data_IF_983147202055
#
_entry.id   IF_983147202055
#
_cell.length_a   1.000
_cell.length_b   1.000
_cell.length_c   1.000
_cell.angle_alpha   90.00
_cell.angle_beta   90.00
_cell.angle_gamma   90.00
#
_symmetry.space_group_name_H-M   'P 1'
#
loop_
_entity.id
_entity.type
_entity.pdbx_description
1 polymer ?
#
# COMPACT_ATOMS: atom_id res chain seq x y z
N UNK A 1 -20.45 7.67 8.10
CA UNK A 1 -18.94 6.67 7.14
C UNK A 1 -19.29 7.91 5.91
N UNK A 2 -20.60 8.07 5.62
CA UNK A 2 -20.34 9.10 4.04
C UNK A 2 -19.72 9.70 4.44
N UNK A 3 -20.37 10.78 5.06
CA UNK A 3 -19.21 12.51 5.13
C UNK A 3 -17.72 12.11 5.51
N UNK A 4 -17.41 11.57 5.68
CA UNK A 4 -15.43 11.08 6.14
C UNK A 4 -15.21 10.58 4.65
N UNK A 5 -15.69 10.14 3.79
CA UNK A 5 -14.89 9.64 2.13
C UNK A 5 -15.63 10.92 1.65
N UNK A 6 -16.26 11.81 1.70
CA UNK A 6 -16.75 12.80 1.17
C UNK A 6 -15.76 14.21 1.22
N UNK A 7 -15.34 13.70 2.82
CA UNK A 7 -14.11 15.01 3.23
C UNK A 7 -12.60 14.18 2.79
N UNK A 8 -12.68 13.56 1.61
CA UNK A 8 -11.21 12.83 1.32
C UNK A 8 -11.54 12.74 -0.19
N UNK A 9 -12.72 12.90 -1.03
CA UNK A 9 -12.77 12.72 -2.16
C UNK A 9 -14.40 12.95 -3.10
N UNK A 10 -13.87 13.71 -4.19
CA UNK A 10 -14.82 14.48 -5.00
C UNK A 10 -15.19 13.95 -5.99
N UNK A 11 -17.16 14.07 -6.38
CA UNK A 11 -16.90 12.75 -7.60
C UNK A 11 -16.53 13.29 -8.98
N UNK A 12 -16.11 13.97 -9.48
CA UNK A 12 -15.09 14.47 -9.97
C UNK A 12 -13.47 13.93 -10.31
N UNK A 13 -13.12 13.58 -9.20
CA UNK A 13 -11.94 12.58 -8.93
C UNK A 13 -11.45 11.34 -9.86
N UNK A 14 -10.64 11.34 -10.29
CA UNK A 14 -10.05 9.67 -10.62
C UNK A 14 -9.18 8.87 -9.87
N UNK A 15 -9.73 8.30 -9.07
CA UNK A 15 -9.13 7.34 -7.41
C UNK A 15 -8.20 6.39 -7.97
N UNK A 16 -7.04 6.27 -7.96
CA UNK A 16 -6.10 5.02 -7.83
C UNK A 16 -6.21 4.29 -6.73
N UNK A 17 -6.47 2.93 -6.83
CA UNK A 17 -6.57 2.00 -5.80
C UNK A 17 -5.05 1.39 -5.94
N UNK A 18 -4.16 1.27 -5.23
CA UNK A 18 -2.97 0.83 -5.23
C UNK A 18 -3.31 -0.63 -4.65
N UNK A 19 -3.07 -1.52 -4.77
CA UNK A 19 -3.33 -3.17 -3.83
C UNK A 19 -1.39 -3.78 -4.13
N UNK A 20 -1.42 -4.86 -3.17
CA UNK A 20 -0.30 -5.48 -3.18
C UNK A 20 -0.61 -6.44 -3.95
N UNK A 21 0.11 -7.43 -4.82
CA UNK A 21 -0.03 -8.25 -5.22
C UNK A 21 1.27 -9.50 -5.73
N UNK A 22 2.45 -8.95 -4.70
CA UNK A 22 3.32 -9.58 -5.25
C UNK A 22 3.25 -10.97 -4.73
N UNK A 23 3.12 -11.13 -3.74
CA UNK A 23 2.73 -13.09 -2.77
C UNK A 23 1.75 -13.44 -3.51
N UNK A 24 1.74 -14.86 -3.72
CA UNK A 24 0.61 -15.93 -4.38
C UNK A 24 0.20 -16.15 -2.38
N UNK A 25 0.74 -16.00 -1.21
CA UNK A 25 0.23 -16.04 -0.27
C UNK A 25 -0.60 -15.32 0.77
N UNK A 26 0.11 -14.13 0.44
CA UNK A 26 -0.17 -12.67 1.30
C UNK A 26 -0.11 -11.77 0.72
N UNK A 27 -1.71 -11.42 0.01
CA UNK A 27 -1.84 -10.18 -1.19
C UNK A 27 -3.02 -9.57 -0.86
N UNK A 28 -3.38 -8.44 -1.38
CA UNK A 28 -4.85 -7.73 -1.22
C UNK A 28 -6.03 -8.15 -1.65
N UNK A 29 -6.37 -8.70 -0.71
CA UNK A 29 -7.62 -9.67 -0.75
C UNK A 29 -9.02 -8.54 -2.14
N UNK A 30 -9.21 -9.16 -3.15
CA UNK A 30 -10.33 -8.36 -4.30
C UNK A 30 -11.23 -7.60 -3.69
N UNK A 31 -11.88 -8.49 -2.50
CA UNK A 31 -13.10 -8.34 -2.05
C UNK A 31 -12.94 -6.78 -1.06
N UNK A 32 -11.47 -6.36 -0.30
CA UNK A 32 -11.55 -5.43 0.64
C UNK A 32 -10.95 -3.90 -0.91
N UNK A 33 -10.39 -4.51 -1.48
CA UNK A 33 -10.22 -3.73 -2.70
C UNK A 33 -11.29 -3.17 -3.62
N UNK A 34 -12.34 -3.73 -3.49
CA UNK A 34 -14.33 -3.73 -4.16
C UNK A 34 -14.91 -3.17 -3.11
N UNK A 35 -14.23 -3.14 -1.70
CA UNK A 35 -15.20 -2.74 -1.22
C UNK A 35 -14.77 -1.10 -1.11
N UNK A 36 -13.40 -0.71 -0.87
CA UNK A 36 -12.61 0.78 -1.14
C UNK A 36 -14.12 1.19 -2.43
N UNK A 37 -13.77 0.46 -3.80
CA UNK A 37 -13.87 0.71 -4.73
C UNK A 37 -15.81 1.36 -4.70
N UNK A 38 -16.21 0.49 -3.97
CA UNK A 38 -17.94 0.98 -3.20
C UNK A 38 -18.18 2.17 -2.64
N UNK A 39 -17.37 2.26 -1.92
CA UNK A 39 -17.11 3.34 -1.05
C UNK A 39 -16.84 4.76 -1.82
N UNK A 40 -16.09 4.84 -2.77
CA UNK A 40 -15.70 5.54 -3.63
C UNK A 40 -17.23 5.87 -4.25
N UNK A 41 -17.55 4.59 -5.05
CA UNK A 41 -18.97 4.99 -5.43
C UNK A 41 -19.90 5.14 -4.84
N UNK A 42 -20.22 5.05 -3.55
CA UNK A 42 -20.92 5.86 -2.89
C UNK A 42 -21.13 7.15 -2.61
N UNK A 43 -19.92 7.58 -2.96
CA UNK A 43 -19.76 9.10 -2.52
C UNK A 43 -19.98 10.02 -3.62
N UNK A 44 -20.32 9.42 -4.81
CA UNK A 44 -20.22 10.29 -6.40
C UNK A 44 -19.27 9.68 -7.62
N UNK A 45 -17.78 9.06 -7.13
CA UNK A 45 -16.77 8.55 -8.23
C UNK A 45 -17.46 7.52 -8.79
N UNK A 46 -17.58 8.07 -10.59
CA UNK A 46 -17.54 6.96 -11.13
C UNK A 46 -17.31 5.89 -11.25
N UNK A 47 -17.76 4.67 -11.97
CA UNK A 47 -16.85 3.55 -11.99
C UNK A 47 -15.48 3.68 -12.86
N UNK A 48 -15.73 4.01 -13.87
CA UNK A 48 -14.51 4.32 -14.88
C UNK A 48 -13.70 5.35 -14.44
N UNK A 49 -13.80 6.04 -13.42
CA UNK A 49 -13.02 6.91 -12.51
C UNK A 49 -12.28 6.18 -11.46
N UNK A 50 -12.50 4.96 -11.39
CA UNK A 50 -11.54 3.58 -9.97
C UNK A 50 -10.67 3.12 -10.76
N UNK A 51 -9.88 2.93 -10.53
CA UNK A 51 -8.44 2.09 -11.21
C UNK A 51 -8.44 1.44 -9.94
N UNK A 52 -7.93 0.52 -9.99
CA UNK A 52 -7.81 -0.97 -9.04
C UNK A 52 -6.09 -1.63 -9.33
N UNK A 53 -5.17 -1.43 -9.19
CA UNK A 53 -4.19 -1.32 -10.00
C UNK A 53 -2.59 -1.99 -9.22
N UNK A 54 -1.68 -2.56 -9.54
CA UNK A 54 -0.61 -3.00 -8.49
C UNK A 54 0.22 -3.34 -10.25
N UNK A 55 1.86 -3.50 -10.01
CA UNK A 55 2.70 -3.63 -11.22
C UNK A 55 2.52 -4.57 -12.07
N UNK A 56 1.80 -5.73 -12.62
CA UNK A 56 1.63 -6.41 -13.29
C UNK A 56 0.37 -7.17 -13.19
N UNK A 57 -0.78 -7.16 -14.52
CA UNK A 57 -1.81 -7.85 -14.81
C UNK A 57 -1.56 -9.29 -14.28
N UNK A 58 -0.54 -10.28 -14.91
CA UNK A 58 -0.76 -11.47 -14.41
C UNK A 58 -0.54 -11.89 -13.15
N UNK A 59 -0.62 -10.79 -12.03
CA UNK A 59 -0.30 -11.11 -10.72
C UNK A 59 -1.69 -10.60 -9.89
N UNK A 60 -2.07 -9.78 -10.38
CA UNK A 60 -3.85 -9.46 -10.14
C UNK A 60 -4.58 -10.62 -10.80
N UNK A 61 -4.38 -11.10 -11.49
CA UNK A 61 -4.98 -12.22 -12.53
C UNK A 61 -5.01 -14.00 -11.31
N UNK A 62 -3.30 -13.91 -10.65
CA UNK A 62 -3.04 -15.01 -10.12
C UNK A 62 -3.74 -15.28 -8.61
N UNK A 63 -4.03 -13.79 -8.43
CA UNK A 63 -4.41 -13.26 -7.09
C UNK A 63 -6.16 -13.67 -6.84
N UNK A 64 -6.53 -13.29 -8.07
CA UNK A 64 -8.43 -13.54 -7.83
C UNK A 64 -8.82 -12.32 -8.57
N UNK A 65 -8.32 -11.28 -9.03
CA UNK A 65 -8.81 -10.05 -9.70
C UNK A 65 -8.91 -10.68 -11.26
N UNK A 66 -10.09 -10.06 -11.53
CA UNK A 66 -10.47 -10.03 -13.20
C UNK A 66 -9.94 -8.77 -13.52
N UNK A 67 -9.08 -8.70 -14.71
CA UNK A 67 -8.92 -7.41 -15.08
C UNK A 67 -10.22 -6.57 -16.29
N UNK A 68 -10.02 -5.55 -16.22
CA UNK A 68 -11.03 -4.70 -16.48
C UNK A 68 -10.92 -3.32 -17.12
N UNK A 69 -11.15 -3.17 -18.45
CA UNK A 69 -10.60 -1.57 -18.75
C UNK A 69 -12.22 -1.15 -19.19
N UNK A 70 -13.44 -1.51 -19.49
CA UNK A 70 -14.68 -0.49 -19.66
C UNK A 70 -14.95 0.26 -19.03
N UNK A 71 -15.12 1.53 -19.58
CA UNK A 71 -15.26 2.75 -19.16
C UNK A 71 -16.80 2.97 -17.73
N UNK A 72 -17.37 2.07 -18.39
CA UNK A 72 -18.61 1.79 -17.63
C UNK A 72 -18.72 1.13 -15.78
N UNK A 73 -17.55 0.30 -15.72
CA UNK A 73 -17.31 -0.16 -14.96
C UNK A 73 -16.22 0.18 -14.10
N UNK A 74 -15.63 -0.19 -12.91
CA UNK A 74 -14.35 -0.06 -12.21
C UNK A 74 -13.13 -0.55 -12.78
N UNK A 75 -12.40 -0.49 -13.45
CA UNK A 75 -10.75 -0.68 -14.10
C UNK A 75 -10.54 -1.24 -13.05
N UNK A 76 -9.48 -2.02 -13.19
CA UNK A 76 -8.50 -3.36 -12.92
C UNK A 76 -7.84 -3.78 -14.12
N UNK A 77 -6.33 -3.14 -13.77
CA UNK A 77 -5.37 -3.61 -14.53
C UNK A 77 -3.85 -3.45 -14.00
N UNK A 78 -2.92 -4.21 -14.38
CA UNK A 78 -1.71 -3.98 -14.16
C UNK A 78 -0.76 -2.75 -14.67
N UNK A 79 -0.05 -2.31 -14.39
CA UNK A 79 0.64 -1.29 -14.91
C UNK A 79 1.65 -1.79 -16.52
N UNK A 80 2.14 -2.87 -16.80
CA UNK A 80 2.80 -3.68 -17.49
C UNK A 80 2.96 -3.02 -18.56
N UNK A 81 4.30 -1.94 -17.89
CA UNK A 81 4.88 -1.43 -18.67
C UNK A 81 4.75 -0.18 -19.39
N UNK A 82 3.13 0.33 -18.50
CA UNK A 82 3.10 2.03 -18.82
C UNK A 82 3.88 2.23 -17.94
N UNK A 83 4.99 3.00 -18.05
CA UNK A 83 6.34 3.77 -16.95
C UNK A 83 6.19 5.18 -17.91
N UNK A 84 6.71 5.95 -16.96
CA UNK A 84 6.61 7.30 -17.62
C UNK A 84 7.94 7.53 -18.39
N UNK A 85 8.11 8.08 -19.55
CA UNK A 85 9.36 8.24 -20.44
C UNK A 85 10.51 8.62 -20.04
N UNK A 86 10.43 9.44 -18.91
CA UNK A 86 11.98 9.99 -18.51
C UNK A 86 11.63 9.39 -16.89
N UNK A 87 13.19 9.34 -16.14
CA UNK A 87 13.16 8.71 -14.81
C UNK A 87 12.99 9.96 -13.70
N UNK A 88 11.83 9.39 -13.17
CA UNK A 88 12.11 10.73 -11.62
C UNK A 88 13.04 10.80 -10.91
N UNK A 89 13.31 11.23 -10.32
CA UNK A 89 14.85 11.74 -9.00
C UNK A 89 14.11 12.26 -7.66
N UNK A 90 14.05 11.45 -6.79
CA UNK A 90 14.38 11.83 -5.17
C UNK A 90 14.77 11.44 -4.42
N UNK A 91 15.75 12.22 -3.50
CA UNK A 91 17.07 11.53 -3.00
C UNK A 91 17.69 10.79 -3.78
N UNK A 92 17.68 9.60 -3.34
CA UNK A 92 18.33 8.60 -3.97
C UNK A 92 17.46 7.53 -4.71
N UNK A 93 16.44 8.16 -4.57
CA UNK A 93 15.51 7.30 -5.41
C UNK A 93 15.53 7.36 -6.68
N UNK A 94 15.62 6.76 -8.00
CA UNK A 94 15.68 7.12 -9.34
C UNK A 94 14.93 5.53 -10.07
N UNK A 95 13.95 6.25 -10.51
CA UNK A 95 13.19 5.39 -11.55
C UNK A 95 11.81 6.16 -12.27
N UNK A 96 11.34 5.20 -13.57
CA UNK A 96 10.22 5.57 -14.15
C UNK A 96 8.95 5.05 -13.32
N UNK A 97 7.72 6.38 -12.64
CA UNK A 97 6.85 6.13 -12.13
C UNK A 97 5.57 5.37 -13.23
N UNK A 98 4.62 4.57 -12.85
CA UNK A 98 3.82 4.17 -13.39
C UNK A 98 2.95 5.56 -13.69
N UNK A 99 2.26 5.33 -14.66
CA UNK A 99 1.63 6.24 -15.45
C UNK A 99 0.48 6.60 -14.98
N UNK A 100 0.01 5.70 -14.16
CA UNK A 100 -1.30 5.47 -13.33
C UNK A 100 -1.44 7.06 -12.19
N UNK A 101 -0.34 7.15 -11.43
CA UNK A 101 -0.15 7.47 -10.48
C UNK A 101 0.33 9.22 -11.13
N UNK A 102 0.95 9.38 -12.23
CA UNK A 102 1.61 10.93 -12.63
C UNK A 102 0.47 11.33 -13.80
N UNK A 103 0.12 10.82 -14.39
CA UNK A 103 -0.97 10.87 -15.39
C UNK A 103 -2.42 10.29 -15.25
N UNK A 104 -2.90 9.48 -14.92
CA UNK A 104 -4.26 9.21 -15.00
C UNK A 104 -5.23 9.46 -13.65
N UNK A 105 -4.75 9.78 -12.42
CA UNK A 105 -4.97 10.09 -11.00
C UNK A 105 -5.00 11.18 -10.54
N UNK A 106 -5.99 12.06 -10.02
CA UNK A 106 -5.79 12.87 -8.88
C UNK A 106 -5.97 12.60 -7.58
N UNK A 107 -6.30 11.38 -7.48
CA UNK A 107 -6.30 10.72 -5.68
C UNK A 107 -6.03 9.35 -5.90
N UNK A 108 -5.58 8.69 -4.29
CA UNK A 108 -4.72 7.56 -4.37
C UNK A 108 -5.40 6.98 -2.96
N UNK A 109 -5.98 6.28 -3.34
CA UNK A 109 -6.18 5.04 -1.59
C UNK A 109 -5.17 3.77 -1.76
N UNK A 110 -4.18 3.48 -0.75
CA UNK A 110 -3.13 2.89 -0.57
C UNK A 110 -3.82 2.09 -0.02
N UNK A 111 -3.91 1.18 -0.37
CA UNK A 111 -4.27 -0.35 0.03
C UNK A 111 -3.04 -2.07 0.05
N UNK A 112 -2.25 -1.63 1.41
CA UNK A 112 -1.33 -2.78 1.53
C UNK A 112 -1.76 -3.43 2.37
N UNK A 113 -1.07 -4.53 2.43
CA UNK A 113 -1.05 -5.91 3.39
C UNK A 113 -0.07 -5.58 4.85
N UNK A 114 -0.69 -6.15 6.09
CA UNK A 114 -0.06 -6.53 7.16
C UNK A 114 1.25 -7.50 6.38
N UNK A 115 2.49 -7.27 6.76
CA UNK A 115 3.54 -8.20 6.07
C UNK A 115 4.95 -7.71 6.55
N UNK A 116 5.38 -8.63 7.22
CA UNK A 116 7.13 -8.64 7.41
C UNK A 116 8.01 -8.97 6.26
N UNK A 117 9.10 -8.63 5.81
CA UNK A 117 9.63 -8.39 5.16
C UNK A 117 11.08 -8.69 5.06
N UNK A 118 12.13 -9.85 4.76
CA UNK A 118 13.09 -10.05 5.28
C UNK A 118 14.22 -9.17 5.02
N UNK A 119 14.49 -8.34 3.60
CA UNK A 119 15.49 -6.67 3.32
C UNK A 119 14.61 -5.74 4.33
N UNK A 120 13.42 -5.54 4.25
CA UNK A 120 12.82 -3.92 4.72
C UNK A 120 12.32 -3.78 6.38
N UNK A 121 12.54 -5.07 7.02
CA UNK A 121 11.59 -5.21 8.01
C UNK A 121 10.01 -5.38 7.62
N UNK A 122 9.07 -4.48 7.15
CA UNK A 122 8.19 -4.52 7.03
C UNK A 122 7.69 -4.31 5.49
N UNK A 123 6.74 -5.03 4.85
CA UNK A 123 6.24 -4.04 3.69
C UNK A 123 4.45 -4.24 4.50
N UNK A 124 4.46 -2.24 4.17
CA UNK A 124 2.83 -1.93 4.51
C UNK A 124 2.57 -0.90 3.60
N UNK A 125 2.09 0.04 4.40
CA UNK A 125 1.71 1.34 3.45
C UNK A 125 3.33 2.30 2.39
N UNK A 126 4.23 2.36 2.97
CA UNK A 126 5.35 3.28 2.61
C UNK A 126 6.12 1.95 1.55
N UNK A 127 6.28 1.10 1.62
CA UNK A 127 6.92 -0.03 0.77
C UNK A 127 6.19 -0.72 -0.27
N UNK A 128 4.30 -0.32 -0.13
CA UNK A 128 3.43 -0.67 -1.42
C UNK A 128 3.44 -0.26 -2.57
N UNK A 129 4.58 1.07 -2.78
CA UNK A 129 4.84 1.63 -3.56
C UNK A 129 6.42 1.21 -4.42
N UNK A 130 7.09 0.30 -4.31
CA UNK A 130 7.78 -0.53 -5.45
C UNK A 130 6.79 -1.45 -6.16
N UNK A 131 5.66 -1.54 -6.18
CA UNK A 131 5.03 -1.90 -7.65
C UNK A 131 4.58 -0.60 -8.13
N UNK A 132 4.92 0.53 -7.81
CA UNK A 132 4.42 1.85 -8.66
C UNK A 132 5.78 1.84 -9.43
N UNK A 133 7.14 1.67 -9.90
CA UNK A 133 8.08 1.89 -10.61
C UNK A 133 8.25 0.74 -11.24
N UNK A 134 9.54 1.30 -12.01
CA UNK A 134 10.14 -0.25 -12.89
C UNK A 134 11.29 -1.04 -12.84
N UNK A 135 12.23 -0.58 -11.82
CA UNK A 135 13.24 -1.01 -11.29
C UNK A 135 12.86 -0.95 -9.62
N UNK A 136 12.35 -1.76 -8.77
CA UNK A 136 12.39 -1.92 -7.63
C UNK A 136 13.68 -2.47 -7.37
N UNK A 137 14.44 -3.98 -8.02
CA UNK A 137 15.57 -4.50 -7.73
C UNK A 137 16.81 -3.08 -6.77
N UNK A 138 16.59 -2.36 -7.54
CA UNK A 138 17.82 -1.61 -7.61
C UNK A 138 18.11 -0.15 -6.49
N UNK A 139 16.60 -0.69 -5.71
CA UNK A 139 16.44 -0.20 -4.32
C UNK A 139 16.26 -1.10 -3.28
N UNK A 140 16.61 -1.96 -3.64
CA UNK A 140 16.84 -2.97 -2.28
C UNK A 140 17.98 -2.85 -1.55
N UNK A 141 19.11 -2.11 -1.86
CA UNK A 141 20.30 -1.92 -1.02
C UNK A 141 19.87 -1.34 0.50
N UNK A 142 20.86 -1.24 1.64
CA UNK A 142 20.92 -0.87 2.58
C UNK A 142 19.38 -0.92 3.08
N UNK A 143 18.75 -2.13 2.99
CA UNK A 143 17.47 -2.71 3.23
C UNK A 143 16.44 -2.02 3.38
N UNK A 144 16.72 -1.23 2.06
CA UNK A 144 15.23 -0.40 1.13
C UNK A 144 15.43 1.25 1.36
N UNK A 145 16.58 1.57 2.38
CA UNK A 145 16.44 2.51 2.83
C UNK A 145 18.11 3.34 2.24
N UNK A 146 17.20 4.78 2.02
CA UNK A 146 16.29 5.78 2.33
C UNK A 146 15.42 5.87 0.93
N UNK A 147 15.61 4.62 0.17
CA UNK A 147 14.81 4.71 -0.94
C UNK A 147 13.40 4.71 -0.76
N UNK A 148 12.52 3.59 -0.01
CA UNK A 148 11.31 3.83 0.34
C UNK A 148 10.70 4.94 0.81
N UNK A 149 11.87 5.84 1.61
CA UNK A 149 11.28 7.07 2.07
C UNK A 149 11.32 8.00 1.21
N UNK A 150 12.50 8.28 0.27
CA UNK A 150 12.47 8.85 -1.20
C UNK A 150 11.39 8.88 -2.32
N UNK A 151 10.77 7.67 -2.08
CA UNK A 151 9.97 7.53 -3.35
C UNK A 151 8.77 7.85 -2.91
N UNK A 152 8.26 7.81 -1.52
CA UNK A 152 7.34 8.01 -0.65
C UNK A 152 6.66 9.71 -0.71
N UNK A 153 8.25 10.25 -1.05
CA UNK A 153 8.39 12.23 -1.29
C UNK A 153 8.43 12.78 -2.23
N UNK A 154 7.82 11.90 -3.16
CA UNK A 154 7.47 12.24 -4.69
C UNK A 154 6.07 13.00 -4.53
N UNK A 155 5.61 13.99 -5.10
CA UNK A 155 4.77 14.45 -4.97
C UNK A 155 3.16 13.91 -5.58
N UNK A 156 3.70 12.79 -7.03
CA UNK A 156 2.97 12.05 -7.51
C UNK A 156 2.52 10.74 -6.55
N UNK A 157 3.32 10.49 -5.31
CA UNK A 157 2.47 9.77 -4.31
C UNK A 157 1.89 10.76 -2.98
N UNK A 158 3.40 11.32 -2.73
CA UNK A 158 2.93 12.21 -1.41
C UNK A 158 1.49 12.84 -1.52
N UNK A 159 0.88 13.68 -2.39
CA UNK A 159 0.18 14.23 -2.51
C UNK A 159 -1.17 14.02 -2.99
N UNK A 160 -0.66 12.82 -3.44
CA UNK A 160 -2.41 12.35 -3.98
C UNK A 160 -2.72 10.67 -2.71
N UNK A 161 -2.19 10.21 -1.60
CA UNK A 161 -2.22 9.59 -1.31
C UNK A 161 -3.08 10.24 0.02
N UNK A 162 -4.42 9.59 -0.17
CA UNK A 162 -5.18 10.43 0.84
C UNK A 162 -5.75 9.66 2.08
N UNK A 163 -5.54 8.53 1.62
CA UNK A 163 -6.12 7.10 2.38
C UNK A 163 -5.63 5.91 2.38
N UNK A 164 -5.02 5.13 3.68
CA UNK A 164 -4.68 4.10 3.38
C UNK A 164 -5.63 2.94 3.98
N UNK A 165 -5.82 2.06 3.04
CA UNK A 165 -6.66 1.38 3.85
C UNK A 165 -6.09 -0.12 3.77
N UNK A 166 -5.06 -0.39 4.95
CA UNK A 166 -4.59 -2.37 4.68
C UNK A 166 -5.17 -3.35 5.14
N UNK A 167 -5.10 -3.94 4.41
CA UNK A 167 -5.42 -5.34 4.47
C UNK A 167 -5.02 -6.26 5.64
N UNK A 168 -5.71 -6.49 6.14
CA UNK A 168 -4.85 -7.44 7.94
C UNK A 168 -5.71 -8.55 7.88
N UNK A 169 -6.65 -8.69 7.07
CA UNK A 169 -7.41 -10.02 7.17
C UNK A 169 -6.48 -11.17 7.09
N UNK A 170 -5.88 -11.31 6.30
CA UNK A 170 -4.90 -12.43 6.24
C UNK A 170 -2.96 -11.63 6.74
N UNK A 171 -2.44 -11.85 7.45
CA UNK A 171 -0.82 -11.32 7.37
C UNK A 171 0.19 -12.30 7.36
N UNK A 172 1.60 -11.36 7.40
CA UNK A 172 2.82 -12.44 7.45
C UNK A 172 3.42 -11.96 8.32
N UNK A 173 4.14 -12.28 9.56
CA UNK A 173 4.89 -11.96 10.71
C UNK A 173 6.41 -12.65 10.27
N UNK A 174 6.42 -13.62 9.30
CA UNK A 174 7.84 -13.94 9.19
C UNK A 174 8.07 -15.13 7.75
N UNK A 175 9.02 -14.92 6.78
CA UNK A 175 9.11 -15.50 5.97
C UNK A 175 8.64 -14.68 4.25
N UNK A 176 8.34 -12.98 4.77
CA UNK A 176 8.21 -12.32 3.62
C UNK A 176 9.39 -12.23 2.90
N UNK A 177 9.28 -11.51 1.26
CA UNK A 177 8.03 -11.24 0.17
C UNK A 177 7.08 -12.03 0.07
N UNK A 178 7.75 -13.20 0.17
CA UNK A 178 6.54 -14.35 -0.70
C UNK A 178 5.60 -14.91 0.59
N UNK A 179 6.01 -15.40 1.66
CA UNK A 179 4.83 -15.76 2.87
C UNK A 179 4.50 -17.31 2.52
N UNK A 180 5.62 -18.16 2.04
CA UNK A 180 5.67 -19.11 1.89
C UNK A 180 5.03 -20.47 3.12
N UNK A 181 5.86 -20.06 3.77
CA UNK A 181 5.63 -20.97 5.18
C UNK A 181 4.29 -20.44 5.92
N UNK A 182 3.41 -21.22 5.96
CA UNK A 182 2.13 -21.11 6.70
C UNK A 182 2.30 -20.55 8.45
N UNK A 183 3.32 -21.23 8.69
CA UNK A 183 3.35 -20.87 10.74
C UNK A 183 3.76 -19.26 10.53
N UNK A 184 4.55 -18.82 9.40
CA UNK A 184 4.80 -17.24 9.31
C UNK A 184 3.65 -16.20 8.85
N UNK A 185 2.85 -16.96 8.94
CA UNK A 185 1.01 -16.36 8.50
C UNK A 185 0.26 -16.38 9.26
N UNK A 186 -0.76 -15.29 9.70
CA UNK A 186 -1.59 -15.33 10.78
C UNK A 186 -2.97 -14.75 9.91
N UNK A 187 -4.21 -15.11 10.61
CA UNK A 187 -5.55 -14.10 10.14
C UNK A 187 -5.59 -13.16 11.67
N UNK A 188 -5.25 -11.62 11.25
CA UNK A 188 -5.85 -11.05 12.35
C UNK A 188 -7.67 -10.52 12.52
N UNK A 189 -8.11 -11.15 11.14
CA UNK A 189 -9.35 -10.62 10.47
C UNK A 189 -9.74 -9.32 11.13
N UNK A 190 -8.88 -8.22 10.42
CA UNK A 190 -9.00 -6.75 10.88
C UNK A 190 -8.34 -6.09 9.26
N UNK A 191 -8.55 -4.29 9.03
CA UNK A 191 -8.76 -3.36 8.66
C UNK A 191 -7.88 -2.42 9.38
N UNK A 192 -6.40 -1.90 9.07
CA UNK A 192 -6.36 -0.77 9.47
C UNK A 192 -6.25 0.25 8.62
N UNK A 193 -6.88 1.32 9.15
CA UNK A 193 -7.27 2.81 8.25
C UNK A 193 -6.43 3.69 8.44
N UNK A 194 -5.45 4.66 8.29
CA UNK A 194 -4.96 5.94 8.51
C UNK A 194 -5.15 7.07 7.47
N UNK A 195 -4.88 8.07 7.23
CA UNK A 195 -4.20 9.54 6.53
C UNK A 195 -2.59 9.69 6.58
N UNK A 196 -2.13 9.02 7.64
CA UNK A 196 -0.61 9.67 8.03
C UNK A 196 0.21 7.81 7.54
N UNK A 197 1.06 7.62 6.13
CA UNK A 197 1.40 6.50 6.30
C UNK A 197 2.51 6.13 7.50
N UNK A 198 3.25 6.57 7.95
CA UNK A 198 4.32 6.61 8.86
C UNK A 198 3.83 6.47 10.23
N UNK A 199 2.97 7.05 10.40
CA UNK A 199 1.90 6.38 11.81
C UNK A 199 1.31 5.19 11.58
N UNK A 200 0.93 4.97 10.00
CA UNK A 200 0.10 3.45 9.92
C UNK A 200 1.24 2.21 10.09
N UNK A 201 2.27 2.42 9.62
CA UNK A 201 3.68 1.56 9.37
C UNK A 201 4.35 1.68 10.12
N UNK A 202 4.20 2.78 11.27
CA UNK A 202 5.05 2.28 12.83
C UNK A 202 4.01 1.36 13.62
N UNK A 203 2.37 0.86 13.51
CA UNK A 203 1.27 0.85 14.40
C UNK A 203 1.12 -0.69 13.48
N UNK A 204 1.33 -0.92 12.41
CA UNK A 204 1.72 -2.21 11.83
C UNK A 204 2.99 -3.35 11.80
N UNK A 205 3.94 -2.11 11.94
CA UNK A 205 4.95 -3.01 12.52
C UNK A 205 4.52 -3.53 14.03
N UNK A 206 4.44 -2.68 14.91
CA UNK A 206 3.81 -3.39 16.38
C UNK A 206 2.73 -4.19 16.23
N UNK A 207 2.45 -4.27 15.81
CA UNK A 207 1.26 -5.40 15.45
C UNK A 207 1.92 -6.89 14.99
N UNK A 208 2.59 -6.46 13.78
CA UNK A 208 3.51 -7.66 13.13
C UNK A 208 4.61 -8.00 14.41
N UNK A 209 5.01 -7.18 15.11
CA UNK A 209 6.36 -7.30 16.27
C UNK A 209 5.45 -8.03 17.54
N UNK A 210 4.06 -8.03 17.63
CA UNK A 210 3.54 -8.50 18.77
C UNK A 210 3.63 -10.12 18.64
N UNK A 211 2.62 -10.20 16.80
CA UNK A 211 2.93 -11.86 16.31
C UNK A 211 4.50 -12.80 16.42
N UNK A 212 5.60 -11.60 16.10
CA UNK A 212 6.90 -12.42 15.90
C UNK A 212 7.32 -12.56 17.28
N UNK A 213 7.08 -11.83 18.39
CA UNK A 213 7.24 -12.03 19.83
C UNK A 213 6.54 -13.42 20.60
N UNK A 214 5.63 -13.69 20.39
CA UNK A 214 4.40 -14.57 20.18
C UNK A 214 4.89 -16.02 19.52
N UNK A 215 5.91 -15.71 18.64
CA UNK A 215 6.69 -16.71 17.92
C UNK A 215 8.25 -17.18 18.14
N UNK A 216 8.60 -16.30 19.30
CA UNK A 216 9.84 -16.16 19.80
C UNK A 216 10.65 -15.65 18.71
N UNK A 217 10.50 -15.14 17.76
CA UNK A 217 11.11 -14.31 16.67
C UNK A 217 11.93 -13.16 16.74
N UNK A 218 13.09 -12.94 16.92
CA UNK A 218 14.08 -11.81 16.91
C UNK A 218 12.92 -10.33 16.36
N UNK A 219 13.44 -9.37 17.16
CA UNK A 219 12.62 -7.76 16.63
C UNK A 219 13.07 -7.55 15.06
N UNK A 220 11.95 -6.74 14.28
CA UNK A 220 12.05 -6.31 12.96
C UNK A 220 12.84 -4.68 13.58
N UNK A 221 13.56 -4.06 12.16
CA UNK A 221 14.20 -3.08 12.36
C UNK A 221 13.91 -2.17 11.16
N UNK A 222 12.57 -1.75 10.87
CA UNK A 222 12.68 -0.88 9.54
C UNK A 222 12.65 0.52 9.59
N UNK A 223 14.39 0.89 8.65
CA UNK A 223 15.12 1.68 9.16
C UNK A 223 14.32 3.43 8.11
N UNK A 224 13.48 2.47 7.07
CA UNK A 224 12.55 3.20 6.50
C UNK A 224 11.65 4.39 7.50
N UNK A 225 11.09 4.01 8.25
CA UNK A 225 9.91 4.83 9.15
C UNK A 225 10.99 5.88 9.52
N UNK A 226 11.91 5.69 10.26
CA UNK A 226 12.61 7.20 10.73
C UNK A 226 13.35 8.18 9.98
N UNK A 227 13.69 7.58 8.63
CA UNK A 227 13.76 8.02 7.26
C UNK A 227 12.67 8.69 6.66
N UNK A 228 11.62 8.21 6.91
CA UNK A 228 10.17 8.40 6.13
C UNK A 228 9.58 10.03 7.39
N UNK A 229 9.80 9.62 8.52
CA UNK A 229 9.63 11.33 9.32
C UNK A 229 10.14 12.14 9.29
N UNK A 230 11.60 11.98 8.79
CA UNK A 230 12.73 13.12 8.93
C UNK A 230 12.34 13.47 7.25
N UNK A 231 11.79 12.94 6.71
CA UNK A 231 10.90 13.65 5.04
C UNK A 231 10.26 14.26 5.63
N UNK A 232 9.16 14.42 6.78
CA UNK A 232 7.78 14.96 7.05
C UNK A 232 6.86 13.85 6.38
N UNK A 233 6.90 12.75 5.91
CA UNK A 233 5.70 11.98 5.67
C UNK A 233 4.75 11.37 6.56
N UNK A 234 4.91 11.82 7.77
CA UNK A 234 4.40 11.65 8.95
C UNK A 234 5.20 11.29 10.41
N UNK A 235 4.63 10.61 11.35
CA UNK A 235 5.08 10.59 12.65
C UNK A 235 5.21 9.16 12.65
N UNK A 236 6.77 8.08 13.40
CA UNK A 236 6.72 7.28 14.16
C UNK A 236 6.62 6.64 15.05
N UNK A 237 6.60 8.36 15.87
CA UNK A 237 6.45 8.08 17.55
C UNK A 237 4.66 7.71 18.17
N UNK A 238 5.25 6.40 18.51
CA UNK A 238 3.65 5.68 19.32
C UNK A 238 3.13 6.74 20.04
N UNK A 239 3.76 7.44 20.86
CA UNK A 239 3.00 8.43 21.96
C UNK A 239 2.20 9.51 20.96
N UNK A 240 2.55 9.89 20.18
CA UNK A 240 1.74 11.08 18.93
C UNK A 240 0.61 10.31 18.27
N UNK A 241 0.53 8.62 18.57
CA UNK A 241 -0.56 7.70 17.81
C UNK A 241 -1.51 7.72 18.61
N UNK A 242 -2.84 8.29 18.14
CA UNK A 242 -4.03 7.21 18.51
C UNK A 242 -4.80 6.31 18.21
N UNK A 243 -4.73 5.16 18.38
CA UNK A 243 -5.25 3.88 18.00
C UNK A 243 -6.65 3.66 18.54
N UNK A 244 -7.56 4.26 17.90
CA UNK A 244 -9.12 3.69 18.04
C UNK A 244 -9.64 2.80 17.36
N UNK A 245 -10.06 1.01 18.10
CA UNK A 245 -10.31 0.33 17.64
C UNK A 245 -11.90 0.13 17.81
N UNK A 246 -12.12 -0.35 16.79
CA UNK A 246 -13.90 -1.05 16.71
C UNK A 246 -13.70 -2.65 15.73
N UNK A 247 -14.29 -3.06 16.99
CA UNK A 247 -15.30 -4.75 16.97
C UNK A 247 -15.98 -4.80 16.37
N UNK A 248 -16.10 -5.01 14.86
CA UNK A 248 -17.19 -5.64 14.19
C UNK A 248 -17.70 -6.87 14.74
N UNK A 249 -19.50 -7.31 14.81
CA UNK A 249 -19.77 -7.92 15.68
C UNK A 249 -19.86 -9.27 14.96
#
# INVERSE_FOLDING_TARGET
AEAAWQSLFASDDVVAIKVNQISPSVFTNPVVAMAVAQRLMDVGVRPGNIIVWDRAGGELVRNGYELQEDPSRVVVRGVDGEWDDAPTRQGAFRGRLAKVLTRQCSALVNVPVLKQHNGAGVTLALKNHYGSHDNPRRHHGNQCDPFIADLNSIKAIRDKTRLIVCDATYACSHGGPQADDPNGCWQPDSILVATDPVAHDAHGTRVIEQRRAEQGLGPLTPKQLVTAMSRGLGTNDLGRITVLENRLA
#
